data_IF_233388870311
#
_entry.id   IF_233388870311
#
_cell.length_a   1.000
_cell.length_b   1.000
_cell.length_c   1.000
_cell.angle_alpha   90.00
_cell.angle_beta   90.00
_cell.angle_gamma   90.00
#
_symmetry.space_group_name_H-M   'P 1'
#
loop_
_entity.id
_entity.type
_entity.pdbx_description
1 polymer ?
#
# COMPACT_ATOMS: atom_id res chain seq x y z
N UNK A 1 7.02 13.64 -29.59
CA UNK A 1 5.83 14.46 -30.14
C UNK A 1 4.81 13.20 -30.25
N UNK A 2 3.78 13.31 -29.25
CA UNK A 2 2.55 12.70 -29.37
C UNK A 2 1.93 12.43 -30.27
N UNK A 3 1.45 11.05 -30.81
CA UNK A 3 0.47 11.15 -32.13
C UNK A 3 -0.48 11.53 -32.05
N UNK A 4 -1.40 11.94 -33.31
CA UNK A 4 -2.93 12.74 -32.94
C UNK A 4 -3.64 11.73 -32.06
N UNK A 5 -3.61 10.49 -32.04
CA UNK A 5 -4.72 9.63 -31.50
C UNK A 5 -4.48 9.69 -29.86
N UNK A 6 -2.62 9.28 -29.20
CA UNK A 6 -2.78 9.47 -27.85
C UNK A 6 -3.22 10.89 -27.25
N UNK A 7 -3.02 11.98 -27.97
CA UNK A 7 -3.62 13.28 -27.45
C UNK A 7 -4.88 13.74 -27.71
N UNK A 8 -5.32 12.95 -27.63
CA UNK A 8 -7.05 12.77 -27.92
C UNK A 8 -7.27 11.97 -27.22
N UNK A 9 -7.19 10.58 -26.88
CA UNK A 9 -7.15 9.74 -25.73
C UNK A 9 -6.43 10.93 -24.31
N UNK A 10 -5.51 11.01 -24.29
CA UNK A 10 -4.88 12.00 -22.93
C UNK A 10 -5.98 13.24 -22.61
N UNK A 11 -6.32 13.91 -23.57
CA UNK A 11 -7.13 14.94 -23.40
C UNK A 11 -8.73 14.28 -22.80
N UNK A 12 -9.17 13.27 -23.43
CA UNK A 12 -10.20 12.37 -22.64
C UNK A 12 -9.87 12.07 -21.32
N UNK A 13 -9.11 11.09 -20.71
CA UNK A 13 -8.40 11.27 -19.54
C UNK A 13 -8.59 12.37 -18.68
N UNK A 14 -7.79 13.73 -18.86
CA UNK A 14 -7.80 14.54 -18.43
C UNK A 14 -9.50 14.74 -18.03
N UNK A 15 -9.36 15.44 -18.96
CA UNK A 15 -11.29 16.04 -19.26
C UNK A 15 -12.21 15.31 -17.96
N UNK A 16 -12.11 14.09 -17.83
CA UNK A 16 -12.63 12.68 -17.31
C UNK A 16 -13.76 12.05 -18.16
N UNK A 17 -13.48 12.36 -19.82
CA UNK A 17 -14.43 11.87 -20.58
C UNK A 17 -14.32 10.52 -21.46
N UNK A 18 -13.40 9.75 -20.93
CA UNK A 18 -12.49 9.09 -21.90
C UNK A 18 -13.65 7.69 -21.27
N UNK A 19 -13.41 6.69 -22.83
CA UNK A 19 -14.19 5.39 -22.61
C UNK A 19 -13.61 4.54 -21.33
N UNK A 20 -14.49 3.12 -20.91
CA UNK A 20 -13.84 2.38 -19.83
C UNK A 20 -12.80 1.63 -20.57
N UNK A 21 -12.36 1.73 -21.47
CA UNK A 21 -11.53 0.94 -22.47
C UNK A 21 -10.40 1.78 -22.35
N UNK A 22 -10.51 3.30 -22.22
CA UNK A 22 -9.34 3.93 -22.50
C UNK A 22 -8.67 4.07 -20.88
N UNK A 23 -9.98 4.39 -19.75
CA UNK A 23 -9.34 4.41 -18.52
C UNK A 23 -8.75 2.88 -18.40
N UNK A 24 -9.21 1.88 -18.22
CA UNK A 24 -8.71 0.76 -18.13
C UNK A 24 -7.20 0.41 -18.70
N UNK A 25 -6.71 1.05 -19.85
CA UNK A 25 -5.82 0.94 -20.80
C UNK A 25 -5.00 2.27 -20.53
N UNK A 26 -5.18 3.00 -19.28
CA UNK A 26 -4.17 4.73 -19.32
C UNK A 26 -3.07 4.35 -18.50
N UNK A 27 -3.15 3.27 -17.96
CA UNK A 27 -1.59 3.10 -17.00
C UNK A 27 -0.70 2.81 -18.17
N UNK A 28 -0.91 1.75 -19.13
CA UNK A 28 0.28 1.12 -19.95
C UNK A 28 0.40 2.33 -20.89
N UNK A 29 -0.61 3.33 -21.63
CA UNK A 29 -0.75 4.64 -22.20
C UNK A 29 0.70 5.59 -21.46
N UNK A 30 0.54 5.54 -20.17
CA UNK A 30 1.01 6.49 -19.32
C UNK A 30 2.47 6.39 -19.04
N UNK A 31 2.76 4.81 -18.94
CA UNK A 31 4.16 4.18 -18.88
C UNK A 31 4.83 4.56 -20.36
N UNK A 32 4.00 4.32 -21.50
CA UNK A 32 4.52 4.06 -22.67
C UNK A 32 4.94 5.68 -23.55
N UNK A 33 4.02 6.43 -22.78
CA UNK A 33 4.16 8.26 -23.63
C UNK A 33 5.88 8.41 -22.44
N UNK A 34 5.82 8.07 -21.33
CA UNK A 34 7.22 8.25 -20.79
C UNK A 34 8.40 7.72 -20.76
N UNK A 35 7.82 6.49 -21.18
CA UNK A 35 9.28 6.03 -22.51
C UNK A 35 9.95 6.42 -23.40
N UNK A 36 9.05 6.98 -24.02
CA UNK A 36 8.99 7.78 -25.17
C UNK A 36 9.90 9.31 -25.29
N UNK A 37 9.32 9.84 -24.19
CA UNK A 37 9.26 11.09 -23.48
C UNK A 37 11.00 11.20 -23.00
N UNK A 38 11.73 10.39 -22.01
CA UNK A 38 13.12 10.36 -21.42
C UNK A 38 13.92 8.91 -21.88
N UNK A 39 13.11 8.21 -22.93
CA UNK A 39 14.19 7.31 -23.33
C UNK A 39 14.84 5.97 -22.26
N UNK A 40 14.02 6.20 -21.21
CA UNK A 40 14.40 5.74 -20.02
C UNK A 40 13.39 4.27 -19.47
N UNK A 41 13.30 3.17 -19.55
CA UNK A 41 12.03 2.30 -18.77
C UNK A 41 11.75 3.14 -17.36
N UNK A 42 10.24 3.09 -17.48
CA UNK A 42 9.55 2.63 -16.18
C UNK A 42 9.60 2.24 -14.74
N UNK A 43 9.74 3.03 -13.68
CA UNK A 43 9.68 2.41 -12.60
C UNK A 43 8.11 2.57 -11.81
N UNK A 44 7.44 1.68 -11.94
CA UNK A 44 5.93 1.74 -11.51
C UNK A 44 5.42 1.68 -10.00
N UNK A 45 5.27 2.52 -9.43
CA UNK A 45 4.87 2.33 -7.45
C UNK A 45 3.44 2.18 -7.87
N UNK A 46 2.69 1.42 -7.04
CA UNK A 46 1.40 1.61 -6.93
C UNK A 46 1.56 1.38 -5.46
N UNK A 47 1.01 2.13 -4.70
CA UNK A 47 0.52 1.81 -2.80
C UNK A 47 -1.01 1.84 -2.58
N UNK A 48 -1.49 0.73 -1.75
CA UNK A 48 -2.67 0.41 -1.25
C UNK A 48 -3.39 0.61 -2.41
N UNK A 49 -3.18 -0.58 -2.96
CA UNK A 49 -3.94 -0.90 -4.58
C UNK A 49 -5.78 -1.40 -3.90
N UNK A 50 -5.46 -2.39 -3.10
CA UNK A 50 -6.55 -2.60 -2.40
C UNK A 50 -8.02 -1.69 -2.26
N UNK A 51 -7.07 -0.52 -1.53
CA UNK A 51 -8.14 0.71 -1.25
C UNK A 51 -9.50 0.74 -2.18
N UNK A 52 -9.21 1.19 -3.28
CA UNK A 52 -10.24 1.06 -4.41
C UNK A 52 -11.57 0.38 -4.44
N UNK A 53 -11.03 -0.90 -4.38
CA UNK A 53 -11.53 -2.42 -4.32
C UNK A 53 -12.38 -2.80 -2.92
N UNK A 54 -11.87 -2.62 -2.07
CA UNK A 54 -12.64 -2.31 -0.29
C UNK A 54 -13.52 -1.18 -0.42
N UNK A 55 -13.32 -0.18 -0.64
CA UNK A 55 -14.31 1.19 -1.02
C UNK A 55 -15.46 0.80 -1.76
N UNK A 56 -15.28 -0.16 -3.11
CA UNK A 56 -16.43 -0.14 -3.40
C UNK A 56 -17.18 -1.13 -3.05
N UNK A 57 -16.48 -2.46 -2.33
CA UNK A 57 -17.38 -3.02 -1.79
C UNK A 57 -18.04 -2.52 -1.06
N UNK A 58 -18.13 -1.98 -0.36
CA UNK A 58 -19.00 -1.09 0.79
C UNK A 58 -19.96 -0.29 0.16
N UNK A 59 -19.52 0.57 -0.98
CA UNK A 59 -20.92 0.96 -1.87
C UNK A 59 -21.33 0.09 -2.89
N UNK A 60 -21.34 -1.29 -2.87
CA UNK A 60 -22.30 -1.62 -3.57
C UNK A 60 -21.70 -1.81 -5.50
N UNK A 61 -20.50 -1.69 -5.85
CA UNK A 61 -20.36 -1.49 -7.22
C UNK A 61 -18.84 -2.16 -6.63
N UNK A 62 -18.52 -3.42 -6.60
CA UNK A 62 -17.02 -4.06 -6.32
C UNK A 62 -16.49 -4.87 -7.74
N UNK A 63 -17.52 -5.21 -8.39
CA UNK A 63 -17.69 -5.45 -10.09
C UNK A 63 -17.03 -4.67 -10.82
N UNK A 64 -17.86 -3.66 -11.02
CA UNK A 64 -16.68 -2.35 -11.44
C UNK A 64 -16.01 -2.11 -11.21
N UNK A 65 -15.42 -1.72 -10.20
CA UNK A 65 -14.27 -1.34 -9.53
C UNK A 65 -12.74 -2.63 -9.49
N UNK A 66 -13.54 -3.76 -9.85
CA UNK A 66 -12.49 -4.83 -10.20
C UNK A 66 -12.05 -5.21 -11.07
N UNK A 67 -13.31 -4.68 -12.18
CA UNK A 67 -13.08 -4.58 -13.69
C UNK A 67 -12.30 -3.40 -14.08
N UNK A 68 -12.13 -2.28 -13.52
CA UNK A 68 -11.07 -1.47 -13.47
C UNK A 68 -9.77 -1.62 -13.48
N UNK A 69 -9.68 -2.05 -12.28
CA UNK A 69 -8.47 -2.22 -11.64
C UNK A 69 -7.88 -3.65 -12.34
N UNK A 70 -8.22 -4.80 -12.78
CA UNK A 70 -7.97 -5.51 -13.69
C UNK A 70 -7.27 -4.97 -15.44
N UNK A 71 -7.78 -4.07 -15.44
CA UNK A 71 -7.62 -3.29 -17.12
C UNK A 71 -6.25 -2.48 -16.48
N UNK A 72 -6.07 -1.97 -15.52
CA UNK A 72 -4.80 -1.19 -14.81
C UNK A 72 -4.00 -1.64 -15.14
N UNK A 73 -3.80 -3.19 -14.17
CA UNK A 73 -3.08 -4.15 -14.08
C UNK A 73 -2.18 -4.92 -15.39
N UNK A 74 -3.08 -4.86 -16.23
CA UNK A 74 -2.72 -4.89 -17.25
C UNK A 74 -1.53 -4.32 -18.05
N UNK A 75 -0.74 -3.08 -17.10
CA UNK A 75 0.29 -2.95 -17.75
C UNK A 75 1.55 -2.98 -17.35
N UNK A 76 0.99 -4.44 -16.05
CA UNK A 76 2.79 -5.07 -15.88
C UNK A 76 2.68 -6.25 -16.45
N UNK A 77 1.99 -6.59 -17.73
CA UNK A 77 2.12 -7.64 -18.91
C UNK A 77 2.61 -7.29 -20.01
N UNK A 78 3.62 -7.76 -20.45
CA UNK A 78 4.10 -7.36 -22.00
C UNK A 78 4.53 -6.16 -21.96
N UNK A 79 4.42 -5.34 -21.22
CA UNK A 79 5.01 -4.28 -21.43
C UNK A 79 6.79 -3.28 -21.61
N UNK A 80 7.23 -2.98 -22.59
CA UNK A 80 8.68 -2.90 -23.01
C UNK A 80 9.39 -1.20 -22.40
N UNK A 81 7.96 -0.54 -22.27
CA UNK A 81 8.35 0.46 -21.34
C UNK A 81 8.01 0.08 -19.73
N UNK A 82 7.97 -1.26 -19.27
CA UNK A 82 8.23 -1.23 -17.86
C UNK A 82 9.45 -2.19 -17.17
N UNK A 83 10.45 -1.05 -16.57
CA UNK A 83 11.20 -1.84 -15.82
C UNK A 83 10.93 -2.60 -15.11
N UNK A 84 10.55 -2.17 -14.20
CA UNK A 84 10.24 -2.85 -12.80
C UNK A 84 8.96 -2.16 -12.19
N UNK A 85 7.75 -3.22 -11.03
CA UNK A 85 6.84 -2.51 -10.62
C UNK A 85 7.21 -3.57 -9.05
N UNK A 86 6.05 -2.30 -8.08
CA UNK A 86 6.10 -2.44 -6.80
C UNK A 86 4.98 -2.15 -6.49
N UNK A 87 4.25 -3.37 -5.95
CA UNK A 87 2.56 -2.86 -5.82
C UNK A 87 2.67 -3.74 -4.57
N UNK A 88 2.12 -2.97 -3.12
CA UNK A 88 1.58 -2.68 -2.19
C UNK A 88 0.34 -2.76 -1.63
N UNK A 89 -0.38 -3.22 -0.44
CA UNK A 89 -1.54 -3.12 -0.09
C UNK A 89 -1.51 -4.13 1.03
N UNK A 90 -3.03 -4.08 2.22
CA UNK A 90 -3.25 -4.33 3.30
C UNK A 90 -3.84 -5.72 3.05
N UNK A 91 -4.79 -5.87 2.01
CA UNK A 91 -5.57 -6.81 1.61
C UNK A 91 -4.63 -7.70 0.47
N UNK A 92 -4.63 -8.75 1.07
CA UNK A 92 -4.47 -9.99 -0.45
C UNK A 92 -5.89 -10.44 -0.87
N UNK A 93 -6.29 -9.28 -1.89
CA UNK A 93 -7.43 -9.19 -2.55
C UNK A 93 -6.97 -10.63 -3.27
N UNK A 94 -7.95 -11.83 -3.58
CA UNK A 94 -7.36 -13.05 -4.22
C UNK A 94 -6.41 -12.74 -4.93
N UNK A 95 -5.35 -13.58 -5.57
CA UNK A 95 -4.55 -13.62 -6.49
C UNK A 95 -5.63 -13.58 -8.00
N UNK A 96 -6.33 -14.35 -8.05
CA UNK A 96 -7.26 -14.91 -9.15
C UNK A 96 -8.06 -14.01 -9.22
N UNK A 97 -8.27 -12.89 -8.93
CA UNK A 97 -9.25 -12.08 -9.09
C UNK A 97 -8.84 -10.26 -10.26
N UNK A 98 -7.54 -9.83 -9.20
CA UNK A 98 -6.95 -8.99 -10.28
C UNK A 98 -5.46 -9.01 -10.98
N UNK A 99 -4.94 -9.89 -10.91
CA UNK A 99 -3.62 -10.14 -11.08
C UNK A 99 -3.77 -11.49 -12.27
N UNK A 100 -4.95 -11.92 -12.73
CA UNK A 100 -5.29 -12.87 -13.56
C UNK A 100 -4.21 -12.78 -14.29
N UNK A 101 -3.23 -13.92 -15.08
CA UNK A 101 -2.52 -13.81 -16.24
C UNK A 101 -1.33 -12.63 -16.04
N UNK A 102 -1.08 -12.54 -15.20
CA UNK A 102 0.04 -11.75 -14.61
C UNK A 102 1.36 -13.15 -13.91
N UNK A 103 2.16 -14.16 -14.52
CA UNK A 103 2.52 -15.19 -14.36
C UNK A 103 4.02 -14.55 -13.78
N UNK A 104 4.73 -13.44 -13.73
CA UNK A 104 5.46 -12.90 -13.36
C UNK A 104 5.89 -12.28 -12.17
N UNK A 105 5.12 -12.25 -11.82
CA UNK A 105 4.70 -11.58 -10.38
C UNK A 105 5.27 -12.47 -8.63
N UNK A 106 5.76 -12.22 -7.97
CA UNK A 106 6.48 -12.39 -6.68
C UNK A 106 5.68 -11.59 -5.53
N UNK A 107 4.55 -12.37 -4.99
CA UNK A 107 3.90 -11.83 -3.85
C UNK A 107 4.38 -12.58 -2.27
N UNK A 108 4.81 -11.35 -1.94
CA UNK A 108 5.54 -11.47 -0.28
C UNK A 108 4.28 -10.74 0.62
N UNK A 109 4.44 -11.64 2.25
CA UNK A 109 3.54 -10.83 3.26
C UNK A 109 4.24 -10.83 4.85
N UNK A 110 4.01 -10.11 5.36
CA UNK A 110 4.76 -9.60 6.38
C UNK A 110 5.18 -11.06 7.61
N UNK A 111 4.46 -12.11 6.92
CA UNK A 111 4.54 -13.80 7.31
C UNK A 111 5.92 -14.19 6.89
N UNK A 112 6.33 -13.74 5.47
CA UNK A 112 7.53 -13.97 4.35
C UNK A 112 8.80 -13.51 5.05
N UNK A 113 9.97 -14.08 4.86
CA UNK A 113 11.47 -13.94 5.45
C UNK A 113 11.60 -12.45 4.65
N UNK A 114 11.24 -12.50 3.36
CA UNK A 114 12.03 -11.89 2.55
C UNK A 114 11.15 -10.29 2.72
N UNK A 115 11.96 -9.46 2.93
CA UNK A 115 11.71 -8.07 2.74
C UNK A 115 10.87 -7.59 3.95
N UNK A 116 10.35 -8.84 5.20
CA UNK A 116 9.80 -8.14 6.60
C UNK A 116 10.30 -6.93 6.78
N UNK A 117 11.76 -6.78 7.21
CA UNK A 117 12.86 -5.93 8.06
C UNK A 117 12.27 -4.45 7.93
N UNK A 118 11.83 -4.19 6.64
CA UNK A 118 11.41 -3.09 5.65
C UNK A 118 9.26 -2.44 5.73
N UNK A 119 9.10 -3.01 6.55
CA UNK A 119 7.62 -3.39 7.12
C UNK A 119 7.26 -2.15 8.57
N UNK A 120 8.50 -2.20 8.86
CA UNK A 120 8.35 -1.01 10.16
C UNK A 120 9.97 -0.69 10.83
N UNK A 121 10.16 0.06 11.54
CA UNK A 121 11.45 -0.32 12.07
C UNK A 121 12.05 -1.13 13.10
N UNK A 122 13.28 -1.60 12.83
CA UNK A 122 13.87 -2.33 13.22
C UNK A 122 14.47 -1.63 14.60
N UNK A 123 14.70 -2.65 15.60
CA UNK A 123 15.54 -2.16 16.65
C UNK A 123 16.95 -1.07 16.73
N UNK A 124 17.72 -1.67 15.43
CA UNK A 124 19.01 -1.05 15.11
C UNK A 124 18.42 0.57 14.76
N UNK A 125 17.59 0.70 13.87
CA UNK A 125 17.00 2.19 13.79
C UNK A 125 16.25 2.77 14.54
N UNK A 126 16.09 2.17 15.44
CA UNK A 126 15.05 3.00 16.53
C UNK A 126 16.63 3.57 17.56
N UNK A 127 17.37 2.98 17.73
CA UNK A 127 18.31 3.27 18.61
C UNK A 127 18.84 4.29 18.16
N UNK A 128 19.19 4.51 16.69
CA UNK A 128 20.23 5.23 15.61
C UNK A 128 18.99 6.72 15.86
N UNK A 129 17.92 6.18 15.59
CA UNK A 129 16.71 7.55 15.88
C UNK A 129 17.03 8.29 17.26
N UNK A 130 16.69 7.46 18.01
CA UNK A 130 16.90 8.36 19.99
C UNK A 130 18.28 8.83 19.76
N UNK A 131 19.32 8.35 19.37
CA UNK A 131 20.83 8.61 19.26
C UNK A 131 20.95 10.47 18.75
N UNK A 132 20.60 10.27 17.56
CA UNK A 132 20.35 11.79 17.06
C UNK A 132 19.46 12.63 17.40
N UNK A 133 18.12 12.26 17.65
CA UNK A 133 17.05 13.28 18.57
C UNK A 133 17.43 13.24 20.30
N UNK A 134 18.82 12.86 20.66
CA UNK A 134 19.19 12.86 22.29
C UNK A 134 18.33 12.67 23.13
N UNK A 135 17.44 11.78 23.37
CA UNK A 135 16.67 11.12 24.15
C UNK A 135 17.02 9.53 23.96
N UNK A 136 17.99 8.89 24.31
CA UNK A 136 18.29 7.44 24.56
C UNK A 136 17.66 7.02 26.05
N UNK A 137 17.02 7.84 26.78
CA UNK A 137 16.99 7.89 28.24
C UNK A 137 15.20 7.04 27.98
N UNK A 138 14.57 7.63 26.92
CA UNK A 138 13.10 7.17 26.57
C UNK A 138 13.37 5.77 25.52
N UNK A 139 14.66 4.80 25.64
CA UNK A 139 14.38 3.68 24.70
C UNK A 139 13.25 2.39 25.52
N UNK A 140 13.47 2.66 26.68
CA UNK A 140 12.50 1.74 27.25
C UNK A 140 11.24 1.48 27.04
N UNK A 141 10.85 2.95 27.33
CA UNK A 141 9.35 3.12 27.31
C UNK A 141 8.99 3.25 25.82
N UNK A 142 9.68 3.50 24.59
CA UNK A 142 9.45 3.22 23.49
C UNK A 142 9.09 1.79 23.54
N UNK A 143 10.36 1.00 23.70
CA UNK A 143 10.25 -0.26 23.31
C UNK A 143 9.05 -1.07 23.86
N UNK A 144 9.22 -0.44 25.25
CA UNK A 144 7.43 -1.10 25.95
C UNK A 144 6.23 -0.93 25.37
N UNK A 145 6.25 0.38 24.58
CA UNK A 145 4.67 0.75 23.89
C UNK A 145 4.85 0.44 22.28
N UNK A 146 5.99 0.69 21.93
CA UNK A 146 5.58 0.31 20.15
C UNK A 146 6.27 -0.53 19.61
N UNK A 147 7.41 -1.53 19.99
CA UNK A 147 7.83 -2.90 19.92
C UNK A 147 6.67 -3.63 19.87
N UNK A 148 5.53 -4.02 18.65
CA UNK A 148 4.63 -4.26 19.09
C UNK A 148 4.17 -5.59 18.06
N UNK A 149 4.97 -5.57 16.67
CA UNK A 149 4.85 -6.26 15.75
C UNK A 149 5.54 -7.12 16.06
N UNK A 150 5.71 -8.57 15.20
CA UNK A 150 6.02 -9.89 14.63
C UNK A 150 6.06 -10.27 13.21
N UNK A 151 7.16 -9.47 12.11
CA UNK A 151 7.00 -9.95 11.26
C UNK A 151 8.04 -11.01 10.60
N UNK A 152 7.49 -12.05 10.27
CA UNK A 152 8.66 -13.02 9.59
C UNK A 152 9.95 -13.30 10.66
N UNK A 153 11.09 -13.16 10.90
CA UNK A 153 12.10 -13.33 11.79
C UNK A 153 12.52 -11.77 12.53
N UNK A 154 11.26 -10.61 12.43
CA UNK A 154 11.91 -9.58 12.76
C UNK A 154 10.89 -9.17 14.01
N UNK A 155 11.27 -8.23 14.73
CA UNK A 155 10.56 -8.05 15.72
C UNK A 155 10.36 -6.67 15.09
N UNK A 156 9.74 -5.74 14.48
CA UNK A 156 9.38 -3.89 14.48
C UNK A 156 8.19 -3.51 14.96
N UNK A 157 9.18 -1.89 14.72
CA UNK A 157 7.80 -0.94 15.80
C UNK A 157 7.21 -0.25 14.76
N UNK A 158 5.71 0.19 14.87
CA UNK A 158 5.41 1.44 14.11
C UNK A 158 5.83 2.26 13.98
N UNK A 159 6.10 2.84 12.70
CA UNK A 159 7.24 3.88 12.37
C UNK A 159 6.23 5.37 12.48
N UNK A 160 5.22 4.94 12.80
CA UNK A 160 4.12 6.19 12.66
C UNK A 160 4.19 6.35 14.34
N UNK A 161 3.94 5.65 15.34
CA UNK A 161 4.13 5.82 16.71
C UNK A 161 5.45 6.18 17.46
N UNK A 162 6.30 5.57 17.22
CA UNK A 162 7.94 6.34 17.33
C UNK A 162 7.98 7.52 16.34
N UNK A 163 7.67 8.22 15.82
CA UNK A 163 7.84 9.34 15.30
C UNK A 163 7.35 10.55 15.84
N UNK A 164 6.30 10.24 16.18
CA UNK A 164 5.03 11.13 16.69
C UNK A 164 4.99 10.97 18.12
N UNK A 165 6.02 10.06 19.02
CA UNK A 165 6.45 9.95 20.10
C UNK A 165 7.48 11.82 19.99
N UNK A 166 8.27 10.87 19.38
CA UNK A 166 9.80 11.45 19.27
C UNK A 166 9.44 13.41 19.22
N UNK A 167 8.56 13.70 18.38
CA UNK A 167 7.99 14.93 17.76
C UNK A 167 7.20 15.47 19.44
N UNK A 168 6.38 14.50 19.73
CA UNK A 168 6.24 15.30 21.14
C UNK A 168 7.08 15.33 22.35
N UNK A 169 7.99 14.44 22.23
CA UNK A 169 9.35 15.13 23.14
C UNK A 169 9.75 16.00 22.97
N UNK A 170 10.13 16.41 21.58
CA UNK A 170 10.89 18.06 21.34
C UNK A 170 10.03 18.71 21.69
N UNK A 171 8.80 19.27 22.10
CA UNK A 171 7.58 19.79 22.61
C UNK A 171 7.34 19.67 23.73
N UNK A 172 7.59 18.75 24.41
CA UNK A 172 7.28 18.56 26.00
C UNK A 172 8.54 17.27 26.13
N UNK A 173 10.00 17.25 27.03
CA UNK A 173 10.61 16.41 27.40
C UNK A 173 9.64 15.41 28.37
N UNK A 174 9.03 16.14 28.99
CA UNK A 174 8.14 14.60 29.88
C UNK A 174 6.62 14.36 29.35
N UNK A 175 6.60 13.93 28.45
CA UNK A 175 5.68 13.53 27.49
C UNK A 175 5.47 11.78 28.15
N UNK A 176 4.67 11.00 28.11
CA UNK A 176 4.19 10.02 28.30
C UNK A 176 4.06 9.62 26.36
N UNK A 177 4.79 8.06 26.44
CA UNK A 177 3.66 7.65 25.46
C UNK A 177 2.60 7.36 25.64
N UNK A 178 1.94 7.07 24.43
CA UNK A 178 0.40 6.80 23.98
C UNK A 178 0.04 6.39 22.35
N UNK A 179 -0.69 5.23 22.38
CA UNK A 179 -0.72 4.87 20.81
C UNK A 179 -1.32 6.06 19.83
N UNK A 180 -0.57 6.27 19.40
CA UNK A 180 -0.96 7.42 18.38
C UNK A 180 -1.50 6.77 17.43
N UNK A 181 -1.37 5.86 16.62
CA UNK A 181 -1.71 4.62 15.47
C UNK A 181 -3.36 4.29 15.84
N UNK A 182 -3.61 4.20 16.97
CA UNK A 182 -5.49 3.97 17.25
C UNK A 182 -6.39 4.39 16.77
N UNK A 183 -6.40 6.00 16.51
CA UNK A 183 -7.33 6.57 15.68
C UNK A 183 -6.97 6.99 14.39
N UNK A 184 -6.28 6.75 13.58
CA UNK A 184 -5.50 7.21 12.32
C UNK A 184 -6.08 6.51 11.11
N UNK A 185 -6.43 5.09 11.43
CA UNK A 185 -6.70 4.33 9.99
C UNK A 185 -8.16 4.26 10.44
N UNK A 186 -9.24 3.90 9.24
CA UNK A 186 -10.10 3.51 9.19
C UNK A 186 -10.72 1.93 9.29
N UNK A 187 -10.49 1.35 10.40
CA UNK A 187 -10.80 0.14 11.11
C UNK A 187 -12.21 -0.41 10.08
N UNK A 188 -12.83 0.14 9.73
CA UNK A 188 -13.90 -0.83 8.82
C UNK A 188 -13.72 -1.93 8.20
N UNK A 189 -12.40 -2.34 7.51
CA UNK A 189 -11.97 -3.83 6.46
C UNK A 189 -12.04 -4.11 8.02
N UNK A 190 -11.30 -4.21 9.28
CA UNK A 190 -10.98 -4.76 10.20
C UNK A 190 -12.34 -5.48 10.84
N UNK A 191 -13.24 -4.72 10.96
CA UNK A 191 -14.61 -4.74 11.17
C UNK A 191 -15.25 -5.66 10.83
N UNK A 192 -14.98 -5.35 9.20
CA UNK A 192 -16.03 -6.32 8.60
C UNK A 192 -15.84 -7.95 8.56
N UNK A 193 -14.47 -7.97 8.92
CA UNK A 193 -13.94 -9.52 8.86
C UNK A 193 -14.50 -9.77 10.08
N UNK A 194 -14.41 -9.42 11.23
CA UNK A 194 -14.60 -10.00 12.41
C UNK A 194 -16.11 -10.36 12.41
N UNK A 195 -17.22 -9.66 12.05
CA UNK A 195 -18.96 -9.17 11.74
C UNK A 195 -18.90 -10.54 10.89
N UNK A 196 -18.53 -10.84 9.81
CA UNK A 196 -18.55 -12.01 8.90
C UNK A 196 -17.74 -13.29 9.71
N UNK A 197 -17.34 -13.22 10.20
CA UNK A 197 -16.38 -14.29 10.96
C UNK A 197 -17.90 -14.67 12.45
N UNK A 198 -18.08 -13.75 12.88
CA UNK A 198 -19.12 -14.29 13.75
C UNK A 198 -20.45 -14.24 13.56
N UNK A 199 -20.95 -14.17 12.10
CA UNK A 199 -22.17 -15.00 11.37
C UNK A 199 -22.04 -15.89 11.20
N UNK A 200 -20.80 -16.61 11.00
CA UNK A 200 -20.63 -17.87 10.46
C UNK A 200 -20.49 -18.81 12.13
N UNK A 201 -20.02 -18.15 13.06
CA UNK A 201 -19.78 -19.07 14.84
C UNK A 201 -21.33 -19.53 14.94
N UNK A 202 -22.28 -18.36 14.43
CA UNK A 202 -23.47 -18.14 14.57
C UNK A 202 -24.63 -19.50 14.00
N UNK A 203 -24.38 -19.86 12.75
CA UNK A 203 -24.61 -20.65 11.50
C UNK A 203 -24.49 -22.18 12.00
N UNK A 204 -23.64 -22.41 13.65
CA UNK A 204 -23.21 -23.86 13.34
C UNK A 204 -24.02 -23.87 15.27
N UNK A 205 -24.61 -22.96 15.62
CA UNK A 205 -25.63 -23.52 17.00
C UNK A 205 -26.91 -23.56 16.50
#
# INVERSE_FOLDING_TARGET
KLDSFDKEIVKQLIQGTASAKDMKGSLMLLTRLMYQQYGKPVILLIDEYDVPVAKANRNGYYEEMLDVMKGLMQALKDNQALCFAVITGCLKIAKESIFTGTNNFISDTITDSRLNEYFGFVQSEVDQILKDADVLDTAESIREWYDGYHFGDFDVYCPWDVMNYLLELQRNPKAKPVSYWKNTSDNAVIRSFIAVSYTHLRAHE
#
